data_IF_642916217458
#
_entry.id   IF_642916217458
#
_cell.length_a   1.000
_cell.length_b   1.000
_cell.length_c   1.000
_cell.angle_alpha   90.00
_cell.angle_beta   90.00
_cell.angle_gamma   90.00
#
_symmetry.space_group_name_H-M   'P 1'
#
loop_
_entity.id
_entity.type
_entity.pdbx_description
1 polymer ?
#
# COMPACT_ATOMS: atom_id res chain seq x y z
N UNK A 1 1.97 17.79 -3.86
CA UNK A 1 1.83 16.64 -4.57
C UNK A 1 0.86 16.75 -6.05
N UNK A 2 1.27 16.18 -7.23
CA UNK A 2 0.53 16.77 -8.49
C UNK A 2 -0.74 15.88 -8.23
N UNK A 3 -1.88 16.31 -8.57
CA UNK A 3 -3.10 15.85 -8.22
C UNK A 3 -3.03 14.46 -9.37
N UNK A 4 -4.13 13.14 -8.64
CA UNK A 4 -4.13 12.46 -9.67
C UNK A 4 -5.06 12.41 -11.07
N UNK A 5 -5.61 13.29 -10.89
CA UNK A 5 -6.09 14.01 -12.45
C UNK A 5 -5.29 14.66 -13.32
N UNK A 6 -3.77 14.84 -13.10
CA UNK A 6 -2.80 15.65 -13.42
C UNK A 6 -2.04 14.56 -14.09
N UNK A 7 -2.09 13.18 -13.84
CA UNK A 7 -0.98 11.92 -14.59
C UNK A 7 -1.63 11.91 -15.69
N UNK A 8 -1.21 10.76 -16.41
CA UNK A 8 -1.35 10.51 -17.47
C UNK A 8 -1.64 8.88 -17.41
N UNK A 9 -2.35 7.90 -18.08
CA UNK A 9 -3.06 6.95 -17.25
C UNK A 9 -1.81 5.76 -17.32
N UNK A 10 -0.41 5.69 -18.29
CA UNK A 10 0.96 5.13 -18.06
C UNK A 10 1.53 5.42 -16.92
N UNK A 11 1.57 7.10 -16.62
CA UNK A 11 2.03 7.40 -15.07
C UNK A 11 1.16 6.86 -13.49
N UNK A 12 -0.22 7.06 -13.99
CA UNK A 12 -1.02 6.46 -13.20
C UNK A 12 -1.12 4.76 -12.88
N UNK A 13 -0.90 4.04 -13.65
CA UNK A 13 -0.72 2.43 -13.48
C UNK A 13 0.64 2.05 -12.80
N UNK A 14 1.80 3.38 -13.22
CA UNK A 14 2.86 2.94 -12.66
C UNK A 14 3.45 3.03 -11.11
N UNK A 15 2.37 4.32 -11.32
CA UNK A 15 1.82 4.92 -9.26
C UNK A 15 1.27 3.22 -8.86
N UNK A 16 0.18 3.33 -9.44
CA UNK A 16 -0.60 1.95 -8.61
C UNK A 16 0.37 0.41 -8.41
N UNK A 17 1.47 0.92 -9.16
CA UNK A 17 2.17 -0.76 -9.06
C UNK A 17 2.75 -0.75 -8.05
N UNK A 18 3.64 0.71 -7.63
CA UNK A 18 4.49 1.32 -7.01
C UNK A 18 3.76 0.71 -5.28
N UNK A 19 2.70 1.67 -5.22
CA UNK A 19 2.21 1.44 -3.94
C UNK A 19 1.74 0.26 -3.59
N UNK A 20 1.00 -0.97 -4.57
CA UNK A 20 1.15 -1.95 -4.18
C UNK A 20 2.16 -2.80 -3.96
N UNK A 21 3.22 -2.76 -4.73
CA UNK A 21 4.81 -3.23 -4.37
C UNK A 21 4.99 -2.54 -2.85
N UNK A 22 5.38 -1.43 -2.68
CA UNK A 22 5.30 -1.17 -1.41
C UNK A 22 4.18 -1.33 -0.05
N UNK A 23 2.95 -1.62 -0.48
CA UNK A 23 2.58 -2.50 0.24
C UNK A 23 2.38 -3.80 0.85
N UNK A 24 2.44 -4.63 -0.45
CA UNK A 24 3.75 -6.34 -0.19
C UNK A 24 4.59 -6.21 0.50
N UNK A 25 5.68 -5.27 0.11
CA UNK A 25 7.01 -4.65 1.21
C UNK A 25 6.50 -4.98 2.49
N UNK A 26 5.96 -3.73 2.44
CA UNK A 26 5.60 -4.09 4.38
C UNK A 26 5.13 -4.97 5.10
N UNK A 27 4.37 -5.38 4.38
CA UNK A 27 3.56 -6.73 5.18
C UNK A 27 4.93 -8.27 5.11
N UNK A 28 5.59 -8.01 3.92
CA UNK A 28 6.78 -9.21 4.32
C UNK A 28 7.72 -8.94 5.10
N UNK A 29 7.85 -7.34 5.32
CA UNK A 29 8.80 -6.64 6.41
C UNK A 29 8.21 -7.01 7.93
N UNK A 30 7.11 -6.66 8.06
CA UNK A 30 6.28 -7.32 9.39
C UNK A 30 6.31 -8.48 9.50
N UNK A 31 6.13 -9.62 8.90
CA UNK A 31 6.04 -11.16 9.39
C UNK A 31 7.94 -11.12 9.51
N UNK A 32 9.01 -10.79 8.89
CA UNK A 32 10.21 -10.89 9.26
C UNK A 32 10.55 -10.19 10.30
N UNK A 33 10.17 -9.05 10.89
CA UNK A 33 10.01 -8.38 12.36
C UNK A 33 9.62 -9.61 13.39
N UNK A 34 8.21 -9.97 13.25
CA UNK A 34 7.59 -10.60 14.03
C UNK A 34 7.89 -12.37 14.17
N UNK A 35 8.79 -12.73 12.88
CA UNK A 35 9.51 -13.99 12.94
C UNK A 35 10.70 -13.63 13.89
N UNK A 36 11.65 -12.66 13.51
CA UNK A 36 13.12 -12.68 14.19
C UNK A 36 12.53 -12.48 15.65
N UNK A 37 11.83 -11.44 16.35
CA UNK A 37 11.25 -11.34 17.68
C UNK A 37 10.70 -12.92 18.03
N UNK A 38 10.26 -13.91 17.54
CA UNK A 38 9.64 -14.95 17.70
C UNK A 38 11.38 -16.01 18.12
N UNK A 39 11.71 -15.92 16.93
CA UNK A 39 13.19 -16.55 17.44
C UNK A 39 13.80 -16.66 17.89
N UNK A 40 13.77 -15.04 18.51
CA UNK A 40 14.69 -14.59 20.08
C UNK A 40 14.04 -14.39 21.04
N UNK A 41 12.86 -15.38 20.87
CA UNK A 41 12.33 -15.48 22.71
C UNK A 41 11.61 -14.11 22.84
N UNK A 42 11.63 -13.07 22.50
CA UNK A 42 11.77 -11.50 22.68
C UNK A 42 10.48 -11.08 24.03
N UNK A 43 10.29 -10.65 24.32
CA UNK A 43 9.53 -9.97 26.00
C UNK A 43 8.25 -9.44 24.64
N UNK A 44 6.95 -9.49 25.33
CA UNK A 44 5.94 -9.63 24.27
C UNK A 44 6.05 -7.97 24.24
N UNK A 45 6.20 -7.02 24.87
CA UNK A 45 6.67 -5.72 25.15
C UNK A 45 7.14 -5.27 23.53
N UNK A 46 8.15 -6.01 22.89
CA UNK A 46 8.68 -5.99 21.74
C UNK A 46 7.88 -6.06 20.58
N UNK A 47 7.21 -7.00 21.04
CA UNK A 47 5.54 -7.24 20.01
C UNK A 47 4.89 -5.49 19.50
N UNK A 48 4.76 -5.42 20.45
CA UNK A 48 3.91 -3.82 20.62
C UNK A 48 4.02 -2.98 19.44
N UNK A 49 5.49 -2.33 18.90
CA UNK A 49 5.77 -1.84 17.65
C UNK A 49 5.45 -2.56 16.47
N UNK A 50 5.50 -4.47 16.15
CA UNK A 50 4.80 -5.10 15.11
C UNK A 50 3.17 -5.27 15.34
N UNK A 51 2.16 -4.51 16.30
CA UNK A 51 1.23 -4.63 16.46
C UNK A 51 0.44 -3.30 15.57
N UNK A 52 1.06 -2.07 15.78
CA UNK A 52 0.74 -0.88 15.60
C UNK A 52 1.49 -0.28 14.28
N UNK A 53 2.66 -1.08 13.30
CA UNK A 53 3.21 -1.46 12.35
C UNK A 53 2.06 -1.30 11.26
N UNK A 54 1.07 -2.26 11.17
CA UNK A 54 -0.02 -1.90 10.02
C UNK A 54 -0.81 -0.72 9.78
N UNK A 55 -1.15 0.03 11.20
CA UNK A 55 -1.62 1.35 11.27
C UNK A 55 -0.77 2.61 10.32
N UNK A 56 0.14 2.30 10.11
CA UNK A 56 0.97 2.98 9.44
C UNK A 56 1.32 3.04 7.88
N UNK A 57 0.63 1.68 7.67
CA UNK A 57 0.31 1.51 6.15
C UNK A 57 -1.17 1.95 5.83
N UNK A 58 -2.45 2.29 6.53
CA UNK A 58 -3.49 3.12 6.23
C UNK A 58 -3.02 4.31 5.03
N UNK A 59 -2.63 5.29 4.85
CA UNK A 59 -2.48 6.51 4.24
C UNK A 59 -2.03 5.75 2.71
N UNK A 60 -0.75 4.87 2.43
CA UNK A 60 -0.74 4.10 1.53
C UNK A 60 -1.70 3.07 0.83
N UNK A 61 -2.30 2.53 1.66
CA UNK A 61 -3.90 2.04 1.19
C UNK A 61 -5.00 2.96 0.62
N UNK A 62 -4.83 3.80 1.28
CA UNK A 62 -5.96 5.26 0.82
C UNK A 62 -5.63 5.57 -0.35
N UNK A 63 -3.89 5.63 -0.39
CA UNK A 63 -3.66 6.42 -2.14
C UNK A 63 -3.30 5.88 -3.27
N UNK A 64 -3.53 3.89 -2.87
CA UNK A 64 -3.44 3.03 -3.96
C UNK A 64 -4.98 3.14 -4.01
N UNK A 65 -6.52 3.23 -3.46
CA UNK A 65 -7.71 3.02 -3.22
C UNK A 65 -7.93 3.94 -4.42
N UNK A 66 -7.50 5.91 -3.97
CA UNK A 66 -7.88 6.60 -4.80
C UNK A 66 -7.18 6.65 -6.40
N UNK A 67 -5.42 6.23 -6.44
CA UNK A 67 -5.50 6.04 -7.99
C UNK A 67 -6.01 5.09 -8.76
N UNK A 68 -6.34 3.59 -7.72
CA UNK A 68 -7.37 2.69 -8.64
C UNK A 68 -8.81 2.93 -9.51
N UNK A 69 -9.09 3.99 -8.34
CA UNK A 69 -10.36 4.51 -8.36
C UNK A 69 -10.47 5.69 -9.43
N UNK A 70 -9.22 6.46 -9.60
CA UNK A 70 -8.77 7.38 -11.06
C UNK A 70 -8.71 6.54 -12.68
N UNK A 71 -8.54 5.62 -12.02
CA UNK A 71 -7.72 4.35 -13.54
C UNK A 71 -9.78 4.33 -13.47
N UNK A 72 -10.30 3.74 -12.97
CA UNK A 72 -11.31 3.06 -13.12
C UNK A 72 -12.50 4.27 -14.06
N UNK A 73 -12.31 5.36 -13.45
CA UNK A 73 -13.32 6.33 -13.77
C UNK A 73 -12.71 6.90 -15.18
N UNK A 74 -11.56 6.47 -15.82
CA UNK A 74 -11.68 6.80 -17.02
C UNK A 74 -11.49 5.36 -17.86
N UNK A 75 -11.05 4.56 -17.41
CA UNK A 75 -12.29 3.33 -18.44
C UNK A 75 -13.66 3.16 -18.48
N UNK A 76 -14.17 3.61 -17.31
CA UNK A 76 -15.74 3.57 -17.20
C UNK A 76 -16.81 4.33 -18.64
N UNK A 77 -16.04 5.47 -19.15
CA UNK A 77 -16.45 5.86 -20.18
C UNK A 77 -16.60 5.44 -21.89
N UNK A 78 -15.83 4.28 -21.71
CA UNK A 78 -15.96 3.08 -22.93
C UNK A 78 -16.85 2.32 -23.12
N UNK A 79 -17.82 1.77 -21.65
CA UNK A 79 -18.59 0.89 -21.33
C UNK A 79 -19.97 1.61 -21.90
N UNK A 80 -20.44 2.72 -22.13
CA UNK A 80 -21.26 3.30 -22.90
C UNK A 80 -21.47 3.79 -24.26
N UNK A 81 -20.12 2.89 -25.00
CA UNK A 81 -20.19 3.35 -26.86
C UNK A 81 -20.70 1.92 -27.56
#
# INVERSE_FOLDING_TARGET
>A
MKKWSELSLAELNKTKSMLKGTLIGFIIFGVLITLALFLLKAKLVLFIPAMVLPITWLPIYSSLKSVNEEIRLRHAPDANR
#
